data_IF_026139532896
#
_entry.id   IF_026139532896
#
_cell.length_a   1.000
_cell.length_b   1.000
_cell.length_c   1.000
_cell.angle_alpha   90.00
_cell.angle_beta   90.00
_cell.angle_gamma   90.00
#
_symmetry.space_group_name_H-M   'P 1'
#
loop_
_entity.id
_entity.type
_entity.pdbx_description
1 polymer ?
#
# COMPACT_ATOMS: atom_id res chain seq x y z
N UNK A 1 -12.60 -1.06 -3.52
CA UNK A 1 -13.62 -1.67 -4.33
C UNK A 1 -14.92 -1.59 -4.04
N UNK A 2 -15.59 -0.98 -3.17
CA UNK A 2 -17.04 -1.32 -3.19
C UNK A 2 -17.37 -2.62 -1.77
N UNK A 3 -16.85 -2.86 -1.82
CA UNK A 3 -17.59 -4.31 -0.86
C UNK A 3 -17.71 -3.67 0.79
N UNK A 4 -18.53 -3.97 0.98
CA UNK A 4 -19.31 -3.91 2.47
C UNK A 4 -18.53 -5.03 3.26
N UNK A 5 -18.46 -4.85 4.37
CA UNK A 5 -17.23 -5.52 5.94
C UNK A 5 -17.52 -4.57 6.87
N UNK A 6 -17.67 -5.31 7.74
CA UNK A 6 -17.68 -4.86 9.07
C UNK A 6 -15.83 -4.44 9.72
N UNK A 7 -15.08 -4.91 9.04
CA UNK A 7 -13.79 -5.01 9.44
C UNK A 7 -12.74 -4.32 7.94
N UNK A 8 -12.86 -2.79 8.55
CA UNK A 8 -11.91 -2.40 7.60
C UNK A 8 -10.72 -1.88 8.36
N UNK A 9 -9.61 -1.62 7.19
CA UNK A 9 -8.03 -1.63 7.90
C UNK A 9 -7.78 0.04 7.40
N UNK A 10 -7.00 1.17 7.59
CA UNK A 10 -7.21 2.05 7.46
C UNK A 10 -5.63 1.80 6.78
N UNK A 11 -5.01 2.84 5.96
CA UNK A 11 -4.26 2.60 5.30
C UNK A 11 -4.09 4.41 4.94
N UNK A 12 -3.02 4.61 4.62
CA UNK A 12 -2.33 6.13 4.25
C UNK A 12 -2.21 6.35 2.30
N UNK A 13 -2.24 7.53 2.19
CA UNK A 13 -1.71 7.65 0.48
C UNK A 13 -0.87 8.59 0.36
N UNK A 14 0.08 8.59 -0.09
CA UNK A 14 1.21 9.49 -0.18
C UNK A 14 0.84 9.91 -1.60
N UNK A 15 1.38 11.44 -1.77
CA UNK A 15 1.66 11.98 -2.96
C UNK A 15 3.21 12.29 -3.15
N UNK A 16 4.11 11.99 -4.08
CA UNK A 16 5.36 11.69 -3.98
C UNK A 16 6.14 13.10 -5.06
N UNK A 17 6.61 14.23 -4.50
CA UNK A 17 7.00 14.89 -5.33
C UNK A 17 8.79 14.77 -5.80
N UNK A 18 8.94 13.71 -7.13
CA UNK A 18 10.02 12.90 -7.21
C UNK A 18 11.45 13.75 -7.40
N UNK A 19 10.64 15.27 -7.69
CA UNK A 19 12.03 16.16 -7.79
C UNK A 19 12.53 16.78 -6.47
N UNK A 20 11.84 17.27 -5.90
CA UNK A 20 11.96 17.52 -4.42
C UNK A 20 12.19 16.51 -3.34
N UNK A 21 11.87 15.36 -3.62
CA UNK A 21 12.09 14.20 -2.66
C UNK A 21 11.49 14.39 -1.48
N UNK A 22 9.88 14.97 -1.57
CA UNK A 22 9.06 15.54 -0.43
C UNK A 22 7.63 14.24 -0.89
N UNK A 23 7.28 13.20 0.30
CA UNK A 23 6.45 12.92 0.53
C UNK A 23 5.63 13.24 1.16
N UNK A 24 4.25 13.91 0.96
CA UNK A 24 3.04 14.20 1.24
C UNK A 24 1.94 13.32 2.01
N UNK A 25 1.62 13.29 2.74
CA UNK A 25 0.54 12.14 3.72
C UNK A 25 -0.94 12.99 2.97
N UNK A 26 -1.61 12.46 2.09
CA UNK A 26 -2.74 13.10 1.26
C UNK A 26 -4.14 12.96 1.96
N UNK A 27 -3.79 11.74 2.30
CA UNK A 27 -5.43 11.14 2.97
C UNK A 27 -5.22 9.35 3.76
N UNK A 28 -5.91 9.23 4.37
CA UNK A 28 -6.05 8.05 5.33
C UNK A 28 -7.37 7.17 4.92
N UNK A 29 -7.54 6.69 4.16
CA UNK A 29 -8.59 5.66 3.37
C UNK A 29 -8.78 4.19 4.31
N UNK A 30 -9.93 3.71 4.09
CA UNK A 30 -10.46 2.80 5.21
C UNK A 30 -10.44 1.38 3.73
N UNK A 31 -9.74 0.87 3.91
CA UNK A 31 -9.54 -0.41 2.80
C UNK A 31 -10.39 -1.72 3.31
N UNK A 32 -10.80 -2.52 2.69
CA UNK A 32 -11.18 -4.34 3.10
C UNK A 32 -9.73 -4.96 3.03
N UNK A 33 -9.63 -6.09 3.70
CA UNK A 33 -8.68 -6.61 3.96
C UNK A 33 -7.55 -7.43 2.48
N UNK A 34 -8.56 -7.44 1.00
CA UNK A 34 -7.77 -7.86 0.40
C UNK A 34 -7.37 -6.38 -0.30
N UNK A 35 -7.47 -4.81 -0.51
CA UNK A 35 -7.50 -3.78 -1.13
C UNK A 35 -6.08 -3.44 -0.07
N UNK A 36 -6.38 -3.72 0.69
CA UNK A 36 -5.13 -2.89 1.87
C UNK A 36 -3.64 -4.47 1.51
N UNK A 37 -3.98 -5.60 1.49
CA UNK A 37 -2.90 -6.43 0.96
C UNK A 37 -2.51 -5.90 -0.52
N UNK A 38 -3.31 -5.33 -1.50
CA UNK A 38 -2.96 -4.83 -2.76
C UNK A 38 -1.70 -3.69 -2.64
N UNK A 39 -2.12 -2.77 -1.44
CA UNK A 39 -1.22 -2.14 -0.90
C UNK A 39 0.13 -2.61 -0.65
N UNK A 40 0.69 -3.47 0.38
CA UNK A 40 1.26 -4.03 0.66
C UNK A 40 1.53 -5.34 -0.14
N UNK A 41 1.36 -5.32 -1.53
CA UNK A 41 1.84 -6.00 -2.42
C UNK A 41 3.60 -6.54 -2.28
N UNK A 42 4.26 -6.31 -2.54
CA UNK A 42 5.54 -6.48 -2.13
C UNK A 42 5.61 -7.28 -0.84
N UNK A 43 5.48 -7.11 0.37
CA UNK A 43 5.48 -8.39 1.12
C UNK A 43 4.39 -9.42 1.00
N UNK A 44 3.45 -9.30 0.52
CA UNK A 44 2.32 -10.62 0.66
C UNK A 44 2.69 -11.30 -0.81
N UNK A 45 3.39 -10.65 -1.30
CA UNK A 45 3.83 -11.69 -2.88
C UNK A 45 5.19 -12.14 -3.01
N UNK A 46 5.77 -11.66 -2.24
CA UNK A 46 7.44 -11.74 -2.83
C UNK A 46 8.07 -11.57 -1.40
N UNK A 47 7.38 -12.15 -0.53
CA UNK A 47 8.32 -12.22 1.18
C UNK A 47 8.27 -13.60 1.44
N UNK A 48 8.95 -14.62 1.97
CA UNK A 48 8.85 -15.30 2.95
C UNK A 48 7.73 -15.38 3.91
N UNK A 49 7.96 -14.16 4.53
CA UNK A 49 6.60 -13.76 5.99
C UNK A 49 5.32 -13.39 5.13
N UNK A 50 5.32 -13.19 4.04
CA UNK A 50 3.68 -12.92 3.46
C UNK A 50 3.70 -14.30 3.29
N UNK A 51 3.93 -14.57 2.98
CA UNK A 51 4.08 -16.31 2.30
C UNK A 51 3.02 -16.96 3.69
N UNK A 52 3.96 -16.64 4.21
CA UNK A 52 3.44 -17.63 5.48
C UNK A 52 2.55 -17.37 6.24
N UNK A 53 2.08 -15.73 6.25
CA UNK A 53 0.93 -15.17 7.02
C UNK A 53 -0.29 -15.29 5.91
N UNK A 54 0.13 -15.44 4.98
CA UNK A 54 -1.21 -15.94 3.64
C UNK A 54 -1.54 -17.07 3.80
N UNK A 55 -0.65 -18.54 4.65
CA UNK A 55 -1.19 -19.66 4.85
C UNK A 55 -1.98 -20.03 6.42
N UNK A 56 -1.45 -18.63 7.07
CA UNK A 56 -2.37 -18.78 8.02
C UNK A 56 -3.34 -18.44 8.17
N UNK A 57 -3.85 -17.58 6.67
CA UNK A 57 -5.11 -16.85 6.56
C UNK A 57 -6.00 -17.94 5.64
N UNK A 58 -5.60 -19.08 5.21
CA UNK A 58 -6.14 -20.08 4.63
C UNK A 58 -6.16 -19.42 2.96
N UNK A 59 -5.03 -18.41 2.31
CA UNK A 59 -5.15 -17.90 1.51
C UNK A 59 -3.76 -18.01 0.56
N UNK A 60 -4.12 -17.99 -0.55
CA UNK A 60 -2.98 -17.85 -1.53
C UNK A 60 -2.77 -16.84 -2.17
N UNK A 61 -1.28 -16.33 -3.01
CA UNK A 61 -0.89 -15.60 -3.65
C UNK A 61 -1.66 -15.70 -4.46
N UNK A 62 -2.45 -15.88 -4.90
CA UNK A 62 -3.62 -15.81 -6.38
C UNK A 62 -4.94 -14.61 -6.18
N UNK A 63 -5.24 -15.23 -4.99
CA UNK A 63 -6.41 -14.74 -4.30
C UNK A 63 -5.96 -12.92 -4.27
N UNK A 64 -4.98 -12.55 -3.89
CA UNK A 64 -4.60 -11.04 -3.93
C UNK A 64 -4.70 -10.24 -4.89
N UNK A 65 -4.13 -11.24 -6.05
CA UNK A 65 -4.03 -10.81 -7.62
C UNK A 65 -5.55 -10.69 -8.02
N UNK A 66 -6.00 -12.01 -8.64
CA UNK A 66 -7.20 -12.29 -8.68
C UNK A 66 -8.11 -10.88 -8.05
N UNK A 67 -8.02 -10.32 -7.01
CA UNK A 67 -8.92 -9.14 -6.39
C UNK A 67 -8.09 -8.33 -7.16
N UNK A 68 -6.93 -7.77 -7.03
CA UNK A 68 -6.48 -6.67 -8.14
C UNK A 68 -7.30 -6.62 -9.74
N UNK A 69 -7.00 -7.37 -10.20
CA UNK A 69 -7.63 -7.72 -11.86
C UNK A 69 -9.30 -7.75 -11.58
N UNK A 70 -9.83 -8.25 -10.77
CA UNK A 70 -11.55 -7.69 -10.64
C UNK A 70 -11.81 -6.39 -9.96
N UNK A 71 -11.10 -5.77 -9.20
CA UNK A 71 -10.89 -4.47 -8.88
C UNK A 71 -10.85 -3.61 -10.25
N UNK A 72 -9.92 -3.55 -11.01
CA UNK A 72 -9.27 -2.79 -12.27
C UNK A 72 -9.84 -3.21 -13.75
N UNK A 73 -10.41 -4.49 -13.48
CA UNK A 73 -11.18 -5.29 -14.46
C UNK A 73 -10.04 -5.28 -15.67
N UNK A 74 -8.79 -5.66 -15.36
CA UNK A 74 -7.72 -6.31 -15.95
C UNK A 74 -7.45 -7.75 -15.62
N UNK A 75 -6.63 -8.26 -16.94
CA UNK A 75 -6.21 -9.47 -17.23
C UNK A 75 -4.79 -9.45 -15.55
N UNK A 76 -4.43 -10.69 -15.76
CA UNK A 76 -3.05 -10.79 -14.85
C UNK A 76 -1.91 -10.85 -15.84
N UNK A 77 -1.84 -10.99 -16.84
CA UNK A 77 -1.08 -9.76 -17.68
C UNK A 77 -0.48 -8.68 -17.27
N UNK A 78 -1.95 -8.09 -17.42
CA UNK A 78 -1.88 -6.56 -17.54
C UNK A 78 -1.43 -6.26 -16.05
N UNK A 79 -1.82 -7.15 -14.49
CA UNK A 79 -1.52 -6.70 -13.45
C UNK A 79 0.05 -6.99 -13.32
N UNK A 80 0.80 -8.17 -13.85
CA UNK A 80 2.24 -8.36 -14.10
C UNK A 80 2.84 -7.07 -14.82
N UNK A 81 2.49 -6.15 -14.93
CA UNK A 81 3.03 -5.14 -16.24
C UNK A 81 2.96 -3.74 -14.80
N UNK A 82 2.18 -3.66 -14.55
CA UNK A 82 1.41 -3.07 -13.08
C UNK A 82 2.44 -3.36 -12.57
N UNK A 83 2.47 -4.33 -12.01
CA UNK A 83 3.58 -4.42 -11.04
C UNK A 83 4.84 -4.43 -11.16
N UNK A 84 5.49 -4.78 -12.14
CA UNK A 84 6.93 -4.50 -12.73
C UNK A 84 7.16 -3.14 -12.65
N UNK A 85 6.01 -2.17 -13.29
CA UNK A 85 6.33 -0.73 -13.19
C UNK A 85 6.54 0.17 -11.67
N UNK A 86 5.83 -0.34 -11.14
CA UNK A 86 5.64 -0.35 -9.63
C UNK A 86 6.78 -0.79 -8.72
N UNK A 87 7.93 -2.40 -8.70
CA UNK A 87 8.99 -2.13 -8.49
C UNK A 87 9.83 -1.31 -8.83
N UNK A 88 9.73 -0.51 -10.53
CA UNK A 88 10.59 0.03 -10.79
C UNK A 88 10.70 1.47 -10.22
N UNK A 89 9.63 2.11 -9.84
CA UNK A 89 9.42 3.14 -9.21
C UNK A 89 9.64 3.25 -7.57
N UNK A 90 9.32 2.23 -6.90
CA UNK A 90 10.13 2.05 -5.45
C UNK A 90 11.22 2.14 -5.98
N UNK A 91 12.20 1.11 -7.01
CA UNK A 91 13.43 1.18 -7.04
C UNK A 91 14.04 2.33 -6.46
N UNK A 92 13.06 3.35 -7.92
CA UNK A 92 13.99 4.30 -8.23
C UNK A 92 14.19 5.60 -6.63
N UNK A 93 12.99 5.48 -6.55
CA UNK A 93 12.28 6.23 -5.12
C UNK A 93 13.96 5.58 -4.34
N UNK A 94 13.92 4.44 -3.91
CA UNK A 94 14.42 4.40 -2.58
C UNK A 94 16.05 4.67 -2.69
N UNK A 95 16.28 4.77 -3.92
CA UNK A 95 17.67 5.50 -4.61
C UNK A 95 18.03 7.19 -3.10
N UNK A 96 16.92 7.56 -3.05
CA UNK A 96 17.32 8.86 -2.22
C UNK A 96 16.58 9.07 -1.06
N UNK A 97 16.72 9.67 0.04
CA UNK A 97 16.23 10.27 0.97
C UNK A 97 14.85 11.06 1.13
N UNK A 98 13.98 10.93 1.45
CA UNK A 98 12.66 11.50 1.22
C UNK A 98 12.22 12.48 2.81
N UNK A 99 11.64 13.69 2.63
CA UNK A 99 11.20 14.43 3.87
C UNK A 99 9.76 13.99 3.60
N UNK A 100 9.49 14.11 4.56
CA UNK A 100 7.69 13.29 5.03
C UNK A 100 6.77 14.54 5.54
N UNK A 101 6.11 14.89 4.85
CA UNK A 101 5.24 16.44 4.94
C UNK A 101 3.52 15.48 5.23
N UNK A 102 3.76 15.69 6.57
CA UNK A 102 2.54 15.22 7.55
C UNK A 102 0.96 16.04 6.73
N UNK A 103 0.99 17.52 6.99
CA UNK A 103 0.45 18.20 6.34
C UNK A 103 -0.83 18.68 7.26
N UNK A 104 -1.66 18.30 7.11
CA UNK A 104 -3.03 18.29 8.22
C UNK A 104 -2.49 17.26 9.20
N UNK A 105 -2.20 15.91 8.87
CA UNK A 105 -1.98 15.30 9.91
C UNK A 105 -0.93 15.08 10.56
N UNK A 106 -0.35 16.05 10.79
CA UNK A 106 0.84 16.28 11.57
C UNK A 106 0.58 16.65 12.87
N UNK A 107 1.49 15.90 13.89
CA UNK A 107 1.31 15.61 15.50
C UNK A 107 1.83 16.81 16.05
N UNK A 108 2.15 17.98 15.76
CA UNK A 108 2.58 19.00 15.82
C UNK A 108 0.94 19.77 15.80
N UNK A 109 0.24 20.01 14.64
CA UNK A 109 -0.74 20.56 14.71
C UNK A 109 -1.79 20.06 15.25
N UNK A 110 -1.88 18.47 15.56
CA UNK A 110 -2.98 17.69 15.96
C UNK A 110 -2.67 16.63 17.28
N UNK A 111 -2.92 17.47 18.37
CA UNK A 111 -2.41 16.80 19.25
C UNK A 111 -3.13 15.28 19.84
N UNK A 112 -4.35 15.47 18.95
CA UNK A 112 -4.77 13.78 19.32
C UNK A 112 -4.16 12.99 19.10
N UNK A 113 -2.96 12.67 19.08
CA UNK A 113 -2.66 11.61 18.80
C UNK A 113 -2.51 10.95 17.70
N UNK A 114 -2.19 10.40 17.13
CA UNK A 114 -1.46 9.61 16.63
C UNK A 114 -1.01 8.79 16.41
N UNK A 115 -1.27 8.05 16.06
CA UNK A 115 -0.95 7.06 15.90
C UNK A 115 -0.02 6.49 15.09
N UNK A 116 0.69 5.71 15.18
CA UNK A 116 1.95 5.19 14.66
C UNK A 116 1.45 4.92 13.34
N UNK A 117 1.22 5.67 11.82
CA UNK A 117 1.63 5.63 11.42
C UNK A 117 2.99 5.18 10.93
N UNK A 118 2.99 3.69 9.88
CA UNK A 118 4.12 2.80 9.60
C UNK A 118 4.95 3.64 8.42
N UNK A 119 5.93 4.42 8.34
CA UNK A 119 5.97 5.10 6.58
C UNK A 119 6.93 3.98 5.89
N UNK A 120 7.10 3.01 6.36
CA UNK A 120 7.95 2.38 5.62
C UNK A 120 7.30 1.62 4.80
N UNK A 121 6.05 1.30 4.48
CA UNK A 121 5.75 0.21 4.22
C UNK A 121 4.55 0.52 2.59
N UNK A 122 5.67 0.86 2.15
CA UNK A 122 4.90 1.26 0.79
C UNK A 122 5.50 -0.08 -0.24
N UNK A 123 4.40 -0.31 -0.80
CA UNK A 123 4.56 -0.92 -1.95
C UNK A 123 3.66 -1.99 -1.40
#
# INVERSE_FOLDING_TARGET
>A
CGKETNRLDAHEFWKYDDIKHIQKLEAIHHLCGFCHKVKHIGLWLHTPDGERMLKKEGLAKMNIVNHFCNVNKCSEEEFRKYEEEAFRIWSERNKYKWKQDFGEYDPKINVQKQSNVKLSEFF
#
